data_IF_289978924506
#
_entry.id   IF_289978924506
#
_cell.length_a   1.000
_cell.length_b   1.000
_cell.length_c   1.000
_cell.angle_alpha   90.00
_cell.angle_beta   90.00
_cell.angle_gamma   90.00
#
_symmetry.space_group_name_H-M   'P 1'
#
loop_
_entity.id
_entity.type
_entity.pdbx_description
1 polymer ?
#
# COMPACT_ATOMS: atom_id res chain seq x y z
N UNK A 1 -71.16 32.46 3.54
CA UNK A 1 -72.61 32.25 4.24
C UNK A 1 -72.00 30.12 4.22
N UNK A 2 -71.86 29.95 5.03
CA UNK A 2 -72.42 28.14 4.79
C UNK A 2 -71.19 27.21 4.20
N UNK A 3 -70.27 27.05 5.05
CA UNK A 3 -70.25 25.37 5.89
C UNK A 3 -70.82 24.37 5.73
N UNK A 4 -70.10 23.10 5.56
CA UNK A 4 -70.34 22.11 5.91
C UNK A 4 -70.25 20.84 4.14
N UNK A 5 -69.16 20.29 4.55
CA UNK A 5 -69.49 18.84 4.65
C UNK A 5 -67.89 17.92 5.18
N UNK A 6 -68.00 17.59 6.12
CA UNK A 6 -67.44 16.47 6.83
C UNK A 6 -66.81 15.59 6.84
N UNK A 7 -66.57 14.81 6.03
CA UNK A 7 -66.31 13.01 6.29
C UNK A 7 -64.79 13.22 6.54
N UNK A 8 -64.02 12.20 7.20
CA UNK A 8 -62.49 12.30 8.01
C UNK A 8 -62.22 11.12 7.10
N UNK A 9 -61.22 10.99 6.43
CA UNK A 9 -60.26 9.74 6.14
C UNK A 9 -59.04 10.03 6.56
N UNK A 10 -58.20 9.21 7.93
CA UNK A 10 -56.81 9.26 7.24
C UNK A 10 -56.46 8.23 6.74
N UNK A 11 -55.35 8.62 5.92
CA UNK A 11 -53.97 8.06 5.93
C UNK A 11 -53.17 8.45 5.35
N UNK A 12 -51.96 8.15 6.71
CA UNK A 12 -51.27 8.46 7.16
C UNK A 12 -49.91 7.58 5.68
N UNK A 13 -49.24 8.48 5.23
CA UNK A 13 -48.58 7.45 4.24
C UNK A 13 -47.08 8.93 4.40
N UNK A 14 -46.61 8.66 5.37
CA UNK A 14 -45.07 8.94 5.44
C UNK A 14 -44.16 7.65 4.26
N UNK A 15 -43.78 8.72 3.37
CA UNK A 15 -42.69 7.82 2.26
C UNK A 15 -41.60 8.80 2.93
N UNK A 16 -40.71 8.36 3.36
CA UNK A 16 -39.32 8.46 3.38
C UNK A 16 -38.49 7.67 2.66
N UNK A 17 -38.01 8.40 1.40
CA UNK A 17 -36.67 8.19 1.00
C UNK A 17 -35.74 8.68 1.44
N UNK A 18 -35.09 7.58 2.67
CA UNK A 18 -33.73 7.58 2.97
C UNK A 18 -32.72 7.57 1.92
N UNK A 19 -32.57 8.45 1.28
CA UNK A 19 -30.79 7.99 0.07
C UNK A 19 -30.04 7.72 1.07
N UNK A 20 -29.90 5.88 0.74
CA UNK A 20 -28.57 5.44 1.47
C UNK A 20 -27.31 6.12 0.62
N UNK A 21 -26.69 7.32 1.42
CA UNK A 21 -25.27 7.53 0.95
C UNK A 21 -24.27 6.15 1.09
N UNK A 22 -24.31 5.29 0.27
CA UNK A 22 -23.41 3.99 0.84
C UNK A 22 -21.95 4.98 0.81
N UNK A 23 -21.72 5.46 2.26
CA UNK A 23 -20.32 5.54 2.47
C UNK A 23 -19.64 4.07 2.09
N UNK A 24 -18.05 4.86 1.33
CA UNK A 24 -17.68 3.27 0.91
C UNK A 24 -17.01 3.09 2.21
N UNK A 25 -16.98 1.66 2.45
CA UNK A 25 -16.24 1.25 3.83
C UNK A 25 -14.77 1.83 3.90
N UNK A 26 -14.36 2.85 4.71
CA UNK A 26 -13.19 2.88 4.73
C UNK A 26 -12.45 1.79 5.12
N UNK A 27 -11.80 1.54 4.17
CA UNK A 27 -10.69 0.67 4.49
C UNK A 27 -9.81 0.89 5.65
N UNK A 28 -9.70 1.46 6.84
CA UNK A 28 -8.66 1.68 7.88
C UNK A 28 -7.13 1.52 8.02
N UNK A 29 -6.97 0.06 6.91
CA UNK A 29 -5.91 -0.29 6.32
C UNK A 29 -5.96 -1.41 5.03
N UNK A 30 -4.46 -1.92 5.28
CA UNK A 30 -3.81 -2.72 3.94
C UNK A 30 -2.95 -3.31 4.26
N UNK A 31 -2.90 -4.69 3.35
CA UNK A 31 -1.77 -5.70 3.68
C UNK A 31 -1.00 -4.95 2.64
N UNK A 32 0.86 -5.46 2.43
CA UNK A 32 1.62 -5.41 1.60
C UNK A 32 2.55 -6.24 1.83
N UNK A 33 2.72 -7.03 0.68
CA UNK A 33 3.80 -8.49 1.11
C UNK A 33 4.83 -7.48 -0.08
N UNK A 34 6.47 -7.85 0.79
CA UNK A 34 7.44 -7.59 0.81
C UNK A 34 8.13 -8.95 -0.09
N UNK A 35 8.37 -9.14 -1.25
CA UNK A 35 8.88 -10.32 -2.17
C UNK A 35 10.65 -9.83 -2.27
N UNK A 36 11.11 -10.46 -1.28
CA UNK A 36 12.92 -10.05 -1.00
C UNK A 36 13.35 -11.64 -1.47
N UNK A 37 14.67 -11.04 -1.84
CA UNK A 37 16.01 -12.30 -2.12
C UNK A 37 16.12 -12.59 -0.87
N UNK A 38 15.56 -13.10 0.28
CA UNK A 38 16.56 -13.73 1.31
C UNK A 38 17.32 -14.74 1.49
N UNK A 39 16.93 -16.16 0.68
CA UNK A 39 17.94 -16.83 0.39
C UNK A 39 19.25 -16.67 -0.52
N UNK A 40 19.06 -15.77 -1.02
CA UNK A 40 20.13 -15.24 -1.62
C UNK A 40 21.16 -13.73 -1.43
N UNK A 41 20.39 -13.18 -0.44
CA UNK A 41 20.84 -12.05 -0.24
C UNK A 41 20.57 -11.20 1.54
N UNK A 42 20.48 -12.11 2.27
CA UNK A 42 19.27 -11.42 3.54
C UNK A 42 19.90 -10.33 3.50
N UNK A 43 21.32 -9.54 4.02
CA UNK A 43 21.67 -8.48 4.56
C UNK A 43 21.02 -7.48 3.41
N UNK A 44 21.00 -7.21 1.79
CA UNK A 44 20.28 -6.68 1.13
C UNK A 44 18.89 -6.78 1.42
N UNK A 45 18.15 -7.85 1.44
CA UNK A 45 16.49 -7.94 2.20
C UNK A 45 16.68 -7.51 2.92
N UNK A 46 17.70 -7.36 4.27
CA UNK A 46 16.86 -6.23 5.22
C UNK A 46 17.36 -5.14 4.84
N UNK A 47 17.95 -4.14 3.83
CA UNK A 47 18.01 -2.78 3.18
C UNK A 47 16.92 -2.24 2.33
N UNK A 48 16.45 -3.34 1.70
CA UNK A 48 15.05 -2.97 1.23
C UNK A 48 14.15 -2.82 2.02
N UNK A 49 13.70 -3.90 3.05
CA UNK A 49 12.83 -3.61 4.53
C UNK A 49 13.23 -2.27 4.98
N UNK A 50 14.00 -2.29 5.33
CA UNK A 50 13.98 -1.23 6.45
C UNK A 50 13.98 0.07 5.71
N UNK A 51 14.35 0.54 4.25
CA UNK A 51 13.84 1.48 3.48
C UNK A 51 12.43 1.85 3.14
N UNK A 52 11.68 0.87 3.02
CA UNK A 52 10.35 0.63 2.61
C UNK A 52 9.34 0.95 4.25
N UNK A 53 9.81 0.93 5.52
CA UNK A 53 9.46 1.15 6.92
C UNK A 53 9.93 2.25 7.01
N UNK A 54 10.87 3.14 6.89
CA UNK A 54 11.14 4.77 6.76
C UNK A 54 9.85 5.49 6.37
N UNK A 55 9.56 5.06 5.05
CA UNK A 55 8.16 5.66 4.77
C UNK A 55 7.01 5.25 5.24
N UNK A 56 6.97 4.73 6.12
CA UNK A 56 5.57 3.66 5.88
C UNK A 56 5.56 4.64 7.87
N UNK A 57 6.44 5.34 8.47
CA UNK A 57 6.96 6.00 9.46
C UNK A 57 6.50 7.57 9.17
N UNK A 58 6.97 7.86 7.84
CA UNK A 58 6.63 9.44 8.00
C UNK A 58 5.99 10.51 8.07
N UNK A 59 4.07 9.46 8.32
CA UNK A 59 2.75 10.40 8.48
C UNK A 59 2.32 9.80 9.61
N UNK A 60 1.85 10.35 10.45
CA UNK A 60 0.55 10.18 11.21
C UNK A 60 0.43 9.35 12.00
N UNK A 61 1.89 8.72 12.78
CA UNK A 61 1.87 8.16 13.80
C UNK A 61 1.53 8.48 15.26
N UNK A 62 0.97 7.67 15.64
CA UNK A 62 0.01 7.75 17.35
C UNK A 62 0.62 6.73 18.37
N UNK A 63 1.21 7.04 19.67
CA UNK A 63 1.31 5.74 20.11
C UNK A 63 1.07 4.66 20.38
N UNK A 64 -0.71 4.60 20.05
CA UNK A 64 -1.48 2.98 20.18
C UNK A 64 -1.31 2.49 18.66
N UNK A 65 -0.62 2.42 17.67
CA UNK A 65 -0.37 1.98 16.20
C UNK A 65 -0.54 0.72 16.29
N UNK A 66 -1.29 -0.45 16.45
CA UNK A 66 -0.98 -1.38 16.01
C UNK A 66 -0.49 -2.30 14.29
N UNK A 67 -0.08 -0.90 13.76
CA UNK A 67 0.42 -1.47 12.28
C UNK A 67 1.48 -0.93 12.43
N UNK A 68 2.22 -1.04 11.26
CA UNK A 68 3.57 -1.06 11.04
C UNK A 68 4.37 0.28 10.24
N UNK A 69 2.98 1.37 10.60
CA UNK A 69 2.61 2.58 9.81
C UNK A 69 1.55 3.28 8.96
N UNK A 70 1.89 4.17 8.40
CA UNK A 70 0.45 4.43 7.05
C UNK A 70 1.17 4.66 6.01
N UNK A 71 0.57 4.58 4.76
CA UNK A 71 0.89 4.71 3.83
C UNK A 71 -0.37 5.37 2.97
N UNK A 72 -0.58 6.51 2.07
CA UNK A 72 -1.64 7.13 1.57
C UNK A 72 -2.72 7.69 2.77
N UNK A 73 -2.05 7.43 3.93
CA UNK A 73 -3.42 7.26 5.02
C UNK A 73 -4.11 6.54 5.43
N UNK A 74 -3.71 5.48 5.28
CA UNK A 74 -4.19 4.36 5.94
C UNK A 74 -3.28 3.34 6.32
N UNK A 75 -3.70 2.74 7.77
CA UNK A 75 -3.03 1.81 8.03
C UNK A 75 -2.04 0.40 7.35
N UNK A 76 -1.09 0.22 7.20
CA UNK A 76 -0.15 -0.74 6.67
C UNK A 76 0.32 -1.81 7.33
N UNK A 77 0.09 -2.60 6.89
CA UNK A 77 0.66 -4.22 7.69
C UNK A 77 1.91 -4.93 6.68
N UNK A 78 2.58 -5.22 6.79
CA UNK A 78 4.20 -5.24 6.15
C UNK A 78 4.66 -6.75 6.51
N UNK A 79 4.82 -7.75 5.09
CA UNK A 79 5.12 -8.75 5.23
C UNK A 79 6.08 -9.10 4.77
N UNK A 80 7.07 -9.96 4.57
CA UNK A 80 7.87 -10.47 4.10
C UNK A 80 8.17 -12.04 3.61
N UNK A 81 7.87 -12.11 1.90
CA UNK A 81 8.05 -13.39 1.43
C UNK A 81 9.22 -13.40 0.61
N UNK A 82 10.32 -14.76 0.80
CA UNK A 82 11.51 -14.75 0.08
C UNK A 82 10.71 -15.17 -0.99
N UNK A 83 11.67 -14.96 -2.37
CA UNK A 83 11.35 -14.34 -3.53
C UNK A 83 11.76 -16.14 -4.34
N UNK A 84 12.51 -16.86 -3.27
CA UNK A 84 12.73 -18.09 -3.89
C UNK A 84 12.54 -19.42 -3.13
N UNK A 85 11.28 -18.97 -1.91
CA UNK A 85 11.13 -19.93 -1.50
C UNK A 85 9.81 -20.87 -1.99
N UNK A 86 10.11 -22.26 -1.74
CA UNK A 86 9.23 -23.15 -2.01
C UNK A 86 7.46 -23.07 -1.97
N UNK A 87 7.13 -22.07 -0.72
CA UNK A 87 6.10 -21.96 -0.01
C UNK A 87 5.41 -20.51 -0.74
N UNK A 88 6.43 -19.67 -1.52
CA UNK A 88 6.32 -18.42 -2.25
C UNK A 88 4.69 -18.64 -2.40
N UNK A 89 3.86 -19.36 -3.40
CA UNK A 89 2.52 -19.34 -3.93
C UNK A 89 1.73 -19.63 -2.34
N UNK A 90 1.67 -19.66 -1.62
CA UNK A 90 0.99 -20.62 -0.23
C UNK A 90 0.83 -18.98 0.61
N UNK A 91 2.26 -18.20 0.94
CA UNK A 91 2.69 -17.24 1.56
C UNK A 91 1.76 -15.67 0.33
N UNK A 92 1.86 -15.58 -0.81
CA UNK A 92 0.95 -14.85 -1.75
C UNK A 92 -0.39 -15.00 -1.63
N UNK A 93 -0.86 -16.82 -1.36
CA UNK A 93 -2.16 -16.70 -1.44
C UNK A 93 -2.72 -16.17 0.42
N UNK A 94 -2.34 -16.50 1.28
CA UNK A 94 -2.58 -16.00 2.46
C UNK A 94 -1.97 -15.22 3.36
N UNK A 95 -0.48 -14.21 3.15
CA UNK A 95 -0.17 -13.44 3.92
C UNK A 95 -0.49 -13.68 4.81
N UNK A 96 0.37 -14.72 5.57
CA UNK A 96 0.55 -15.27 6.33
C UNK A 96 -0.12 -14.72 7.85
N UNK A 97 0.30 -13.65 8.97
CA UNK A 97 -0.34 -12.77 10.05
C UNK A 97 -1.49 -12.47 10.19
N UNK A 98 -1.25 -11.66 9.15
CA UNK A 98 -1.74 -10.23 8.88
C UNK A 98 -3.09 -10.61 7.77
N UNK A 99 -2.50 -11.37 6.83
CA UNK A 99 -4.04 -11.73 6.15
C UNK A 99 -3.68 -11.62 4.76
N UNK A 100 -4.60 -12.14 4.23
CA UNK A 100 -4.29 -12.10 2.15
C UNK A 100 -3.84 -10.34 1.85
N UNK A 101 -2.67 -10.90 1.27
CA UNK A 101 -2.28 -9.13 0.44
C UNK A 101 -3.22 -8.56 -0.30
N UNK A 102 -3.29 -7.19 0.10
CA UNK A 102 -3.57 -6.32 -1.35
C UNK A 102 -2.77 -5.86 -2.56
N UNK A 103 -1.27 -5.33 -1.92
CA UNK A 103 -0.69 -5.15 -2.60
C UNK A 103 0.66 -5.66 -2.17
N UNK A 104 1.93 -6.52 -3.83
CA UNK A 104 2.57 -7.22 -3.74
C UNK A 104 3.95 -6.46 -4.10
N UNK A 105 4.99 -6.20 -3.49
CA UNK A 105 6.66 -5.04 -3.73
C UNK A 105 7.19 -6.47 -4.36
N UNK A 106 7.63 -5.96 -4.97
CA UNK A 106 8.58 -7.13 -5.87
C UNK A 106 10.60 -6.89 -5.78
N UNK A 107 11.27 -7.20 -5.26
CA UNK A 107 12.71 -6.38 -5.16
C UNK A 107 13.38 -7.72 -5.44
N UNK A 108 14.80 -7.57 -6.05
CA UNK A 108 16.00 -8.45 -6.29
C UNK A 108 15.11 -8.56 -8.07
N UNK A 109 15.82 -9.85 -8.88
CA UNK A 109 15.90 -9.93 -9.87
C UNK A 109 14.71 -10.35 -10.66
N UNK A 110 14.76 -10.12 -12.36
CA UNK A 110 13.94 -9.90 -13.00
C UNK A 110 13.17 -10.98 -12.96
N UNK A 111 13.64 -12.25 -12.72
CA UNK A 111 13.36 -13.93 -12.82
C UNK A 111 12.23 -14.25 -11.44
N UNK A 112 12.76 -13.17 -10.35
CA UNK A 112 11.86 -13.34 -8.94
C UNK A 112 10.41 -12.66 -9.57
N UNK A 113 10.49 -11.94 -10.06
CA UNK A 113 9.07 -10.52 -10.50
C UNK A 113 8.35 -11.40 -11.72
N UNK A 114 9.05 -12.06 -12.62
CA UNK A 114 8.14 -12.78 -13.39
C UNK A 114 7.74 -14.27 -12.93
N UNK A 115 8.11 -14.54 -11.96
CA UNK A 115 7.62 -16.11 -10.87
C UNK A 115 6.38 -15.33 -10.10
N UNK A 116 6.79 -14.62 -9.59
CA UNK A 116 5.45 -13.39 -8.60
C UNK A 116 4.50 -13.17 -9.58
N UNK A 117 4.43 -12.63 -10.70
CA UNK A 117 3.19 -12.39 -11.86
C UNK A 117 2.65 -13.35 -12.18
N UNK A 118 3.16 -14.57 -12.64
CA UNK A 118 2.75 -15.94 -13.18
C UNK A 118 1.87 -16.08 -11.34
N UNK A 119 2.39 -16.29 -10.45
CA UNK A 119 1.57 -16.74 -9.47
C UNK A 119 0.34 -16.05 -8.42
N UNK A 120 0.34 -14.28 -9.45
CA UNK A 120 -0.83 -13.53 -8.76
C UNK A 120 -1.44 -12.95 -10.47
N UNK A 121 -1.26 -14.15 -11.38
CA UNK A 121 -2.22 -14.06 -12.44
C UNK A 121 -3.74 -14.40 -12.44
N UNK A 122 -4.58 -13.55 -12.33
CA UNK A 122 -6.02 -13.74 -11.67
C UNK A 122 -6.52 -13.56 -10.75
N UNK A 123 -5.55 -13.05 -9.84
CA UNK A 123 -5.95 -12.88 -8.45
C UNK A 123 -5.75 -11.37 -8.02
N UNK A 124 -6.32 -11.05 -6.63
CA UNK A 124 -7.11 -9.99 -6.78
C UNK A 124 -5.30 -9.13 -6.37
N UNK A 125 -4.61 -9.81 -5.65
CA UNK A 125 -3.21 -8.97 -4.77
C UNK A 125 -2.59 -8.15 -6.31
N UNK A 126 -2.14 -6.73 -6.07
CA UNK A 126 -1.97 -6.10 -7.01
C UNK A 126 -0.77 -6.17 -6.89
N UNK A 127 0.38 -6.53 -8.08
CA UNK A 127 1.58 -6.79 -8.11
C UNK A 127 2.30 -5.07 -8.22
N UNK A 128 2.86 -4.65 -7.62
CA UNK A 128 4.26 -3.32 -7.77
C UNK A 128 5.59 -4.07 -8.19
N UNK A 129 6.59 -3.87 -9.47
CA UNK A 129 7.12 -3.43 -9.71
C UNK A 129 8.20 -3.03 -9.39
N UNK A 130 9.25 -3.01 -9.68
CA UNK A 130 10.38 -1.88 -9.13
C UNK A 130 10.96 -0.63 -10.30
N UNK A 131 10.69 0.31 -9.44
CA UNK A 131 10.65 1.39 -10.13
C UNK A 131 12.04 2.19 -9.82
N UNK A 132 12.61 3.29 -10.96
CA UNK A 132 13.33 4.29 -10.76
C UNK A 132 12.96 4.83 -9.72
N UNK A 133 14.54 5.26 -8.75
CA UNK A 133 14.75 6.11 -7.79
C UNK A 133 15.25 6.96 -8.22
N UNK A 134 14.89 8.24 -7.32
CA UNK A 134 16.00 9.61 -7.61
C UNK A 134 17.27 9.32 -7.05
N UNK A 135 17.29 8.57 -6.31
CA UNK A 135 18.39 8.34 -5.20
C UNK A 135 20.02 8.59 -5.87
N UNK A 136 20.18 8.78 -6.79
CA UNK A 136 21.13 8.78 -7.39
C UNK A 136 21.62 10.47 -7.44
N UNK A 137 20.69 11.44 -7.04
CA UNK A 137 20.44 12.81 -7.15
C UNK A 137 20.53 13.24 -5.62
N UNK A 138 21.62 13.22 -4.89
CA UNK A 138 21.54 13.56 -3.52
C UNK A 138 20.76 14.93 -3.21
N UNK A 139 20.94 15.90 -4.41
CA UNK A 139 20.74 17.12 -4.70
C UNK A 139 18.87 17.23 -4.21
N UNK A 140 18.80 16.67 -4.37
CA UNK A 140 17.08 16.45 -4.36
C UNK A 140 16.96 16.26 -2.85
N UNK A 141 15.65 17.28 -2.48
CA UNK A 141 14.95 17.42 -0.89
C UNK A 141 14.43 15.91 -0.49
N UNK A 142 13.70 15.34 -1.67
CA UNK A 142 13.21 14.04 -1.17
C UNK A 142 14.43 13.60 -0.50
N UNK A 143 15.58 13.02 -1.35
CA UNK A 143 16.93 12.40 -0.94
C UNK A 143 17.14 12.42 0.02
N UNK A 144 17.34 13.74 0.18
CA UNK A 144 18.55 14.66 1.73
C UNK A 144 17.12 14.02 2.63
N UNK A 145 16.04 14.17 2.50
CA UNK A 145 14.96 14.07 4.07
C UNK A 145 15.29 12.29 4.14
N UNK A 146 14.94 11.44 2.78
CA UNK A 146 15.59 9.80 3.27
C UNK A 146 16.49 9.42 3.82
N UNK A 147 17.50 10.07 3.63
CA UNK A 147 18.74 9.68 3.73
C UNK A 147 19.00 10.04 5.70
N UNK A 148 18.57 10.91 5.84
CA UNK A 148 18.77 11.88 7.01
C UNK A 148 17.95 11.16 8.22
N UNK A 149 16.71 10.38 7.51
CA UNK A 149 15.82 9.70 8.43
C UNK A 149 16.52 8.45 8.14
N UNK A 150 16.76 7.98 7.56
CA UNK A 150 17.62 6.60 7.53
C UNK A 150 18.99 6.32 8.53
N UNK A 151 19.22 7.61 8.11
CA UNK A 151 21.07 7.35 9.36
C UNK A 151 20.35 7.58 10.17
N UNK A 152 18.81 8.31 11.07
CA UNK A 152 18.56 8.52 12.29
C UNK A 152 17.79 7.19 12.84
N UNK A 153 17.67 6.16 12.36
CA UNK A 153 16.98 5.06 12.31
C UNK A 153 17.82 3.86 12.42
N UNK A 154 18.93 3.73 11.66
CA UNK A 154 20.20 2.53 11.43
C UNK A 154 21.07 2.26 11.69
N UNK A 155 21.86 4.21 12.23
CA UNK A 155 23.29 4.34 12.27
C UNK A 155 23.91 4.52 11.03
N UNK A 156 23.36 4.28 9.38
CA UNK A 156 24.28 3.91 8.95
C UNK A 156 23.45 4.92 7.90
N UNK A 157 24.43 5.11 6.35
CA UNK A 157 23.75 5.97 4.90
C UNK A 157 22.92 4.90 4.06
N UNK A 158 22.05 4.83 3.71
CA UNK A 158 21.03 3.93 2.83
C UNK A 158 21.87 3.30 1.38
N UNK A 159 21.53 2.50 1.16
CA UNK A 159 21.61 1.75 0.42
C UNK A 159 20.90 1.54 -0.86
N UNK A 160 21.22 1.27 -2.33
CA UNK A 160 20.49 1.64 -3.10
C UNK A 160 19.20 0.59 -3.31
N UNK A 161 19.71 -0.42 -2.15
CA UNK A 161 18.20 -1.53 -2.08
C UNK A 161 17.24 -0.80 -0.78
N UNK A 162 18.22 -0.24 -0.18
CA UNK A 162 17.28 0.71 0.73
C UNK A 162 15.97 1.90 -0.33
N UNK A 163 17.41 2.57 -0.64
CA UNK A 163 16.14 3.69 -1.84
C UNK A 163 15.09 2.91 -2.54
N UNK A 164 15.65 1.66 -3.26
CA UNK A 164 14.60 0.85 -3.78
C UNK A 164 13.09 0.60 -2.96
N UNK A 165 13.05 0.00 -1.76
CA UNK A 165 12.49 -0.41 -0.42
C UNK A 165 11.90 0.95 -0.09
N UNK A 166 12.52 2.32 -0.36
CA UNK A 166 11.54 3.35 0.34
C UNK A 166 10.48 3.81 -1.09
N UNK A 167 11.26 3.52 -2.26
CA UNK A 167 10.70 4.37 -3.44
C UNK A 167 9.27 3.37 -3.76
N UNK A 168 9.38 1.96 -3.34
CA UNK A 168 8.24 1.40 -3.44
C UNK A 168 6.93 1.71 -2.40
N UNK A 169 7.31 2.10 -1.27
CA UNK A 169 6.61 3.18 -0.37
C UNK A 169 5.74 4.08 -0.68
N UNK A 170 6.33 4.59 -0.90
CA UNK A 170 6.23 5.79 -1.10
C UNK A 170 5.55 6.09 -2.80
N UNK A 171 5.56 4.98 -3.36
CA UNK A 171 4.37 4.58 -5.03
C UNK A 171 3.42 4.25 -4.36
N UNK A 172 3.29 3.13 -3.25
CA UNK A 172 1.93 2.83 -2.96
C UNK A 172 1.55 3.95 -1.85
N UNK A 173 2.24 4.51 -1.46
CA UNK A 173 1.53 6.10 -0.36
C UNK A 173 0.73 7.07 -1.23
N UNK A 174 1.34 7.06 -2.59
CA UNK A 174 0.61 8.10 -3.37
C UNK A 174 -0.52 7.17 -4.16
N UNK A 175 -0.15 6.11 -4.73
CA UNK A 175 -1.59 5.54 -5.06
C UNK A 175 -2.62 4.98 -4.01
N UNK A 176 -2.59 5.17 -3.05
CA UNK A 176 -3.86 4.69 -1.85
C UNK A 176 -4.24 6.05 -1.37
N UNK A 177 -3.48 7.07 -1.33
CA UNK A 177 -4.14 8.46 -1.54
C UNK A 177 -4.52 8.90 -2.46
N UNK A 178 -4.65 8.50 -3.76
CA UNK A 178 -5.05 9.07 -4.69
C UNK A 178 -6.53 8.58 -4.99
N UNK A 179 -6.97 7.29 -4.52
CA UNK A 179 -7.91 6.88 -4.01
C UNK A 179 -9.04 6.47 -2.78
N UNK A 180 -8.06 7.15 -1.67
CA UNK A 180 -8.33 6.41 -0.32
C UNK A 180 -8.44 5.46 -0.05
N UNK A 181 -7.89 4.46 -0.33
CA UNK A 181 -7.96 2.84 -0.19
C UNK A 181 -7.44 2.05 -1.11
N UNK A 182 -7.29 0.47 -1.26
CA UNK A 182 -6.48 -0.48 -1.83
C UNK A 182 -8.00 -0.83 -2.88
N UNK A 183 -9.00 -0.63 -3.10
CA UNK A 183 -10.12 -1.56 -3.29
C UNK A 183 -10.24 -1.31 -5.09
N UNK A 184 -9.52 -0.25 -5.56
CA UNK A 184 -9.33 -0.25 -7.08
C UNK A 184 -8.50 -0.67 -7.67
N UNK A 185 -8.29 -2.13 -7.59
CA UNK A 185 -7.00 -2.88 -8.02
C UNK A 185 -6.31 -2.20 -9.61
N UNK A 186 -7.54 -1.72 -10.33
CA UNK A 186 -6.82 -1.26 -11.77
C UNK A 186 -5.89 0.32 -11.48
N UNK A 187 -6.83 1.01 -10.81
CA UNK A 187 -6.21 2.33 -10.47
C UNK A 187 -4.73 2.19 -9.38
N UNK A 188 -4.64 1.44 -9.18
CA UNK A 188 -3.49 0.86 -8.61
C UNK A 188 -2.46 0.55 -9.44
N UNK A 189 -2.51 -0.28 -10.67
CA UNK A 189 -1.98 -0.59 -11.14
C UNK A 189 -1.97 0.25 -12.23
N UNK A 190 -2.61 1.44 -12.51
CA UNK A 190 -1.91 2.46 -13.83
C UNK A 190 -1.37 3.32 -12.77
N UNK A 191 -1.45 3.82 -11.74
CA UNK A 191 -0.33 4.45 -11.14
C UNK A 191 1.28 4.11 -10.17
N UNK A 192 1.07 2.50 -10.46
CA UNK A 192 2.11 1.93 -10.50
C UNK A 192 3.00 2.02 -11.84
N UNK A 193 2.74 2.21 -12.97
CA UNK A 193 2.75 1.92 -14.31
C UNK A 193 3.22 3.09 -14.18
N UNK A 194 2.74 4.17 -14.35
CA UNK A 194 3.03 5.69 -14.51
C UNK A 194 4.37 6.06 -13.75
N UNK A 195 4.66 5.88 -12.10
CA UNK A 195 5.51 6.62 -11.58
C UNK A 195 6.62 5.17 -11.51
N UNK A 196 6.69 4.09 -12.59
CA UNK A 196 7.94 3.70 -12.59
C UNK A 196 8.65 3.92 -13.29
N UNK A 197 8.72 4.89 -14.28
CA UNK A 197 9.66 5.77 -15.34
C UNK A 197 10.38 6.72 -14.10
N UNK A 198 9.87 6.95 -13.19
CA UNK A 198 10.86 8.13 -12.12
C UNK A 198 9.38 8.38 -11.47
N UNK A 199 9.80 8.98 -9.75
CA UNK A 199 8.99 9.26 -8.94
C UNK A 199 9.63 10.75 -7.68
N UNK A 200 9.21 11.40 -7.81
CA UNK A 200 9.29 12.56 -6.86
C UNK A 200 9.29 11.91 -5.02
N UNK A 201 10.49 12.39 -4.78
CA UNK A 201 10.11 11.68 -3.25
C UNK A 201 9.77 13.17 -2.02
#
# INVERSE_FOLDING_TARGET
MNIRNKISLLFLIAIGAMALATKPAQAHSFNAVLVLPLSGGAAEARQYRQGFIIATAERDSHPDQESDGHLGGLDVYVQVADGEAGDLDKRLATGGKTGKPDIVAVFGPEATLERVRALLGGTKPVLQPPGRTPFANPGQPGVARFTAAYQKAYGQPPSAAAAQGYNAARRIATAVRAQGGVDDTAALRRNFEATARGFAW
#
